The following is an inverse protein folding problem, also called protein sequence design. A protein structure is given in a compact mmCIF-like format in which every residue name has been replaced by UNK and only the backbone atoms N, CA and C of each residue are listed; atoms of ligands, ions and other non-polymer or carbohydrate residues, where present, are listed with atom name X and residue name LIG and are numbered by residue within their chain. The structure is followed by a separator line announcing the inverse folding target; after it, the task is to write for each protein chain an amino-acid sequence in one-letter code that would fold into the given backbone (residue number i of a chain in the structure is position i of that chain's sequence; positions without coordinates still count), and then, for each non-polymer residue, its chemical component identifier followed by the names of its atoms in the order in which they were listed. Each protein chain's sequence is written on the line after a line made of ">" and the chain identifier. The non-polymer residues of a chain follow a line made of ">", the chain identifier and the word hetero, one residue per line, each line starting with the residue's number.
data_IF_707973929351
#
_entry.id   IF_707973929351
#
_cell.length_a   1.000
_cell.length_b   1.000
_cell.length_c   1.000
_cell.angle_alpha   90.00
_cell.angle_beta   90.00
_cell.angle_gamma   90.00
#
_symmetry.space_group_name_H-M   'P 1'
#
loop_
_entity.id
_entity.type
_entity.pdbx_description
1 polymer ?
#
# COMPACT_ATOMS: atom_id res chain seq x y z
N UNK A 1 -0.18 14.83 -28.19
CA UNK A 1 -1.80 14.72 -27.29
C UNK A 1 -2.52 15.68 -27.57
N UNK A 2 -4.07 15.33 -27.43
CA UNK A 2 -5.17 16.63 -28.01
C UNK A 2 -4.98 17.19 -27.09
N UNK A 3 -4.99 18.32 -27.65
CA UNK A 3 -5.34 19.80 -26.06
C UNK A 3 -6.43 20.18 -26.09
N UNK A 4 -7.00 20.46 -25.29
CA UNK A 4 -8.54 20.82 -24.93
C UNK A 4 -8.73 22.33 -23.58
N UNK A 5 -8.74 23.40 -24.33
CA UNK A 5 -9.01 24.46 -23.22
C UNK A 5 -10.06 24.25 -22.14
N UNK A 6 -10.07 23.75 -20.54
CA UNK A 6 -10.77 23.32 -19.72
C UNK A 6 -10.88 24.65 -18.61
N UNK A 7 -12.46 24.79 -18.28
CA UNK A 7 -13.18 25.36 -16.55
C UNK A 7 -13.06 24.06 -15.97
N UNK A 8 -13.36 24.17 -14.62
CA UNK A 8 -13.38 23.09 -14.10
C UNK A 8 -13.70 21.69 -13.85
N UNK A 9 -12.93 20.94 -14.29
CA UNK A 9 -13.51 19.26 -15.00
C UNK A 9 -13.81 18.70 -13.73
N UNK A 10 -14.83 17.59 -13.95
CA UNK A 10 -14.98 16.63 -12.58
C UNK A 10 -13.76 15.27 -12.99
N UNK A 11 -12.62 15.46 -13.44
CA UNK A 11 -11.24 14.38 -13.84
C UNK A 11 -11.49 13.61 -15.47
N UNK A 12 -10.56 12.78 -15.38
CA UNK A 12 -10.57 12.72 -16.90
C UNK A 12 -10.69 10.79 -17.04
N UNK A 13 -10.53 10.37 -18.21
CA UNK A 13 -11.06 8.45 -17.95
C UNK A 13 -10.10 7.93 -18.25
N UNK A 14 -8.87 8.82 -18.86
CA UNK A 14 -7.64 7.93 -19.15
C UNK A 14 -6.94 7.21 -17.95
N UNK A 15 -6.62 5.69 -18.46
CA UNK A 15 -5.81 5.00 -17.58
C UNK A 15 -4.63 5.40 -17.70
N UNK A 16 -3.73 5.06 -16.60
CA UNK A 16 -1.98 4.41 -17.02
C UNK A 16 -1.46 3.25 -16.89
N UNK A 17 -0.96 2.68 -18.42
CA UNK A 17 -1.09 1.44 -18.56
C UNK A 17 0.56 1.22 -17.57
N UNK A 18 1.16 1.88 -17.47
CA UNK A 18 2.84 2.03 -16.75
C UNK A 18 2.61 1.94 -15.84
N UNK A 19 1.69 2.02 -14.70
CA UNK A 19 1.56 2.49 -13.26
C UNK A 19 2.66 1.84 -12.49
N UNK A 20 2.50 0.28 -12.62
CA UNK A 20 3.49 -0.56 -11.41
C UNK A 20 5.11 -0.32 -12.10
N UNK A 21 5.51 -0.56 -13.64
CA UNK A 21 6.77 0.04 -13.82
C UNK A 21 6.92 1.34 -13.40
N UNK A 22 6.34 2.43 -13.38
CA UNK A 22 6.50 3.88 -12.95
C UNK A 22 7.19 3.46 -11.24
N UNK A 23 6.07 3.05 -10.58
CA UNK A 23 6.25 2.83 -9.52
C UNK A 23 7.91 2.07 -8.85
N UNK A 24 7.82 1.16 -9.37
CA UNK A 24 8.66 -0.07 -9.51
C UNK A 24 9.94 1.36 -9.35
N UNK A 25 10.11 1.79 -10.02
CA UNK A 25 11.25 3.19 -11.11
C UNK A 25 11.44 3.89 -10.12
N UNK A 26 10.16 4.76 -9.40
CA UNK A 26 10.62 5.50 -8.34
C UNK A 26 11.10 5.25 -7.28
N UNK A 27 10.79 3.98 -6.63
CA UNK A 27 11.30 3.18 -5.57
C UNK A 27 12.44 2.78 -5.57
N UNK A 28 13.13 1.58 -7.47
CA UNK A 28 14.60 1.33 -7.22
C UNK A 28 15.61 2.41 -7.51
N UNK A 29 14.91 3.65 -8.11
CA UNK A 29 15.60 4.24 -8.67
C UNK A 29 16.32 4.39 -10.27
N UNK A 30 15.85 2.50 -10.65
CA UNK A 30 16.02 2.43 -11.93
C UNK A 30 15.34 3.21 -13.30
N UNK A 31 15.57 3.71 -14.25
CA UNK A 31 15.13 3.86 -15.19
C UNK A 31 14.05 2.74 -16.18
N UNK A 32 13.21 3.45 -16.77
CA UNK A 32 11.54 2.55 -17.18
C UNK A 32 12.62 1.03 -18.09
N UNK A 33 13.30 1.36 -18.79
CA UNK A 33 13.92 0.03 -19.59
C UNK A 33 14.69 -0.86 -19.16
N UNK A 34 15.07 -0.29 -17.75
CA UNK A 34 15.86 -1.26 -17.08
C UNK A 34 14.70 -1.99 -16.20
N UNK A 35 13.61 -1.39 -15.91
CA UNK A 35 12.44 -1.72 -15.52
C UNK A 35 12.21 -2.82 -16.22
N UNK A 36 11.58 -2.88 -17.16
CA UNK A 36 11.46 -3.96 -18.19
C UNK A 36 12.48 -5.44 -18.36
N UNK A 37 13.50 -5.11 -18.05
CA UNK A 37 14.65 -5.94 -18.26
C UNK A 37 14.64 -7.27 -17.05
N UNK A 38 14.28 -6.17 -16.11
CA UNK A 38 14.53 -7.45 -14.71
C UNK A 38 13.31 -8.54 -14.60
N UNK A 39 14.02 -9.63 -14.45
CA UNK A 39 13.18 -10.70 -14.02
C UNK A 39 12.42 -11.00 -13.32
N UNK A 40 11.00 -11.67 -13.51
CA UNK A 40 9.83 -12.12 -12.74
C UNK A 40 10.01 -11.70 -11.55
N UNK A 41 10.58 -12.43 -10.90
CA UNK A 41 10.91 -13.10 -9.55
C UNK A 41 11.13 -11.23 -8.88
N UNK A 42 12.20 -10.43 -9.63
CA UNK A 42 12.93 -9.52 -9.03
C UNK A 42 12.06 -8.30 -9.14
N UNK A 43 11.39 -8.24 -10.15
CA UNK A 43 10.09 -7.57 -10.79
C UNK A 43 9.07 -7.32 -9.52
N UNK A 44 8.50 -8.69 -9.16
CA UNK A 44 7.62 -8.59 -8.28
C UNK A 44 7.70 -8.44 -7.12
N UNK A 45 9.19 -8.73 -6.65
CA UNK A 45 10.29 -8.10 -5.30
C UNK A 45 9.61 -6.52 -5.40
N UNK A 46 10.25 -6.35 -6.01
CA UNK A 46 10.45 -4.77 -6.06
C UNK A 46 8.96 -4.00 -6.06
N UNK A 47 8.18 -4.58 -7.14
CA UNK A 47 6.64 -4.28 -7.34
C UNK A 47 5.98 -4.33 -5.85
N UNK A 48 6.21 -5.03 -5.03
CA UNK A 48 5.61 -5.43 -3.62
C UNK A 48 6.28 -4.11 -2.65
N UNK A 49 7.56 -4.17 -2.56
CA UNK A 49 8.37 -3.38 -1.55
C UNK A 49 8.16 -1.61 -2.19
N UNK A 50 8.07 -1.58 -3.23
CA UNK A 50 7.62 0.04 -4.02
C UNK A 50 5.95 0.27 -3.54
N UNK A 51 5.37 -0.90 -3.49
CA UNK A 51 3.81 -0.51 -3.14
C UNK A 51 3.87 -0.14 -1.48
N UNK A 52 4.34 -1.41 -1.07
CA UNK A 52 4.73 -0.65 0.68
C UNK A 52 5.05 0.84 0.99
N UNK A 53 5.96 0.80 0.89
CA UNK A 53 7.09 2.03 0.44
C UNK A 53 6.15 3.20 0.48
N UNK A 54 5.15 3.17 -1.02
CA UNK A 54 4.50 4.34 -1.19
C UNK A 54 3.77 4.63 -0.32
N UNK A 55 2.75 3.57 0.36
CA UNK A 55 1.55 3.90 1.33
C UNK A 55 2.04 4.31 2.86
N UNK A 56 3.20 3.74 3.12
CA UNK A 56 3.78 4.27 4.60
C UNK A 56 4.22 5.38 4.76
N UNK A 57 4.01 6.12 3.58
CA UNK A 57 4.55 7.89 3.53
C UNK A 57 3.59 8.36 4.00
N UNK A 58 2.04 7.77 4.09
CA UNK A 58 1.15 8.47 4.72
C UNK A 58 0.45 8.07 5.32
N UNK A 59 -0.61 9.05 6.33
CA UNK A 59 -0.92 7.91 7.44
C UNK A 59 -2.59 7.27 7.21
N UNK A 60 -2.85 7.35 5.75
CA UNK A 60 -4.30 6.72 5.29
C UNK A 60 -3.62 5.43 4.28
N UNK A 61 -2.59 5.47 4.24
CA UNK A 61 -1.50 4.37 3.50
C UNK A 61 -1.02 3.39 4.51
N UNK A 62 -0.56 4.10 5.86
CA UNK A 62 0.09 3.20 7.15
C UNK A 62 -0.97 2.43 7.58
N UNK A 63 -2.19 2.88 8.19
CA UNK A 63 -3.97 2.67 8.09
C UNK A 63 -4.44 1.66 7.50
N UNK A 64 -4.06 1.25 6.05
CA UNK A 64 -4.66 0.65 5.12
C UNK A 64 -3.37 -0.52 5.25
N UNK A 65 -2.46 -0.59 5.79
CA UNK A 65 -1.45 -1.67 5.33
C UNK A 65 -1.73 -2.38 6.57
N UNK A 66 -2.10 -1.60 7.81
CA UNK A 66 -2.17 -2.42 9.24
C UNK A 66 -3.45 -3.20 9.54
N UNK A 67 -4.33 -2.73 8.47
CA UNK A 67 -5.56 -3.25 8.08
C UNK A 67 -5.53 -4.05 7.54
N UNK A 68 -4.67 -4.32 6.35
CA UNK A 68 -4.54 -5.65 5.32
C UNK A 68 -3.77 -6.50 6.19
N UNK A 69 -2.62 -6.33 6.83
CA UNK A 69 -2.26 -7.28 7.52
C UNK A 69 -2.83 -7.97 8.74
N UNK A 70 -3.18 -6.98 9.62
CA UNK A 70 -4.47 -7.76 10.45
C UNK A 70 -5.69 -8.85 9.41
N UNK A 71 -6.28 -8.62 8.21
CA UNK A 71 -7.00 -9.45 7.60
C UNK A 71 -6.21 -10.64 6.73
N UNK A 72 -5.05 -10.91 6.58
CA UNK A 72 -4.06 -11.70 6.51
C UNK A 72 -4.22 -12.34 7.72
N UNK A 73 -4.00 -12.49 9.02
CA UNK A 73 -3.62 -13.04 10.09
C UNK A 73 -5.00 -14.24 10.45
N UNK A 74 -4.40 -15.51 10.07
CA UNK A 74 -5.82 -16.60 10.41
C UNK A 74 -5.90 -16.91 11.25
N UNK A 75 -4.81 -16.74 12.47
CA UNK A 75 -4.70 -17.43 13.91
C UNK A 75 -5.15 -15.77 15.03
N UNK A 76 -5.77 -15.70 15.87
CA UNK A 76 -6.34 -15.15 16.77
C UNK A 76 -4.87 -14.63 18.01
N UNK A 77 -4.79 -13.53 17.67
CA UNK A 77 -4.10 -12.32 18.56
C UNK A 77 -4.13 -12.88 20.53
N UNK A 78 -3.22 -14.18 20.63
CA UNK A 78 -3.79 -14.81 22.53
C UNK A 78 -3.54 -13.40 23.04
N UNK A 79 -2.15 -12.73 22.93
CA UNK A 79 -2.09 -12.22 23.36
C UNK A 79 -2.46 -10.64 23.94
N UNK A 80 -3.10 -9.70 22.60
CA UNK A 80 -4.05 -9.08 22.81
C UNK A 80 -4.84 -9.58 23.34
N UNK A 81 -5.61 -10.48 22.90
CA UNK A 81 -6.93 -11.07 23.52
C UNK A 81 -6.96 -10.93 25.39
N UNK A 82 -5.99 -11.62 25.59
CA UNK A 82 -5.66 -11.45 27.42
C UNK A 82 -5.23 -10.40 27.78
N UNK A 83 -4.98 -9.33 27.30
CA UNK A 83 -4.77 -7.56 27.59
C UNK A 83 -5.98 -7.18 27.37
N UNK A 84 -7.05 -7.91 26.81
CA UNK A 84 -8.06 -7.13 26.21
C UNK A 84 -9.22 -7.37 27.69
N UNK A 85 -9.22 -8.45 28.02
CA UNK A 85 -9.50 -9.12 29.12
C UNK A 85 -9.01 -8.33 30.49
N UNK A 86 -8.11 -8.72 30.75
CA UNK A 86 -7.48 -7.81 31.80
C UNK A 86 -7.92 -6.68 31.99
N UNK A 87 -8.30 -5.63 30.88
CA UNK A 87 -8.63 -4.46 31.01
C UNK A 87 -10.41 -4.14 31.40
N UNK A 88 -11.35 -4.87 30.74
CA UNK A 88 -12.72 -5.33 31.66
C UNK A 88 -12.60 -5.58 32.86
N UNK A 89 -11.84 -6.36 33.35
CA UNK A 89 -11.84 -7.22 34.72
C UNK A 89 -11.34 -5.90 35.42
N UNK A 90 -11.09 -5.07 35.28
CA UNK A 90 -10.52 -3.66 35.80
C UNK A 90 -11.06 -2.55 36.31
N UNK A 91 -12.35 -3.01 34.83
CA UNK A 91 -13.27 -1.33 34.72
C UNK A 91 -14.70 -2.17 35.64
N UNK A 92 -14.81 -3.61 35.74
CA UNK A 92 -15.83 -3.97 36.19
C UNK A 92 -15.63 -4.18 37.23
N UNK A 93 -14.92 -3.90 38.28
CA UNK A 93 -14.21 -3.87 39.47
C UNK A 93 -14.25 -2.32 40.61
N UNK A 94 -15.34 -2.00 39.86
CA UNK A 94 -15.14 -0.33 40.42
C UNK A 94 -16.30 0.16 40.30
#
# INVERSE_FOLDING_TARGET
>A
MPYYPLPDSEGHKYTTTTYWERLVSEYTGLPLPAVYELGLIEYLTYRRDAFIWKLSRTEKGTEYLDNAWRCEQTEPDRAALRKFRRREEAQDGE
#
